data_IF_885939769159
#
_entry.id   IF_885939769159
#
_cell.length_a   1.000
_cell.length_b   1.000
_cell.length_c   1.000
_cell.angle_alpha   90.00
_cell.angle_beta   90.00
_cell.angle_gamma   90.00
#
_symmetry.space_group_name_H-M   'P 1'
#
loop_
_entity.id
_entity.type
_entity.pdbx_description
1 polymer ?
#
# COMPACT_ATOMS: atom_id res chain seq x y z
N UNK A 1 -4.69 1.09 35.49
CA UNK A 1 -3.93 2.32 34.86
C UNK A 1 -2.72 2.96 35.88
N UNK A 2 -2.16 2.57 35.27
CA UNK A 2 -0.20 2.70 35.50
C UNK A 2 0.15 3.62 34.65
N UNK A 3 1.37 4.01 35.62
CA UNK A 3 1.84 5.30 35.18
C UNK A 3 3.53 4.68 35.09
N UNK A 4 4.35 5.07 34.13
CA UNK A 4 5.38 4.63 34.12
C UNK A 4 6.33 5.88 33.07
N UNK A 5 7.32 6.45 33.95
CA UNK A 5 8.14 7.45 33.47
C UNK A 5 9.45 7.13 33.70
N UNK A 6 10.00 7.31 32.62
CA UNK A 6 11.77 6.53 32.35
C UNK A 6 12.33 5.38 33.03
N UNK A 7 11.14 3.93 32.59
CA UNK A 7 11.10 3.13 33.26
C UNK A 7 11.51 1.65 32.16
N UNK A 8 11.84 0.71 32.55
CA UNK A 8 11.87 -0.32 31.36
C UNK A 8 11.20 -1.33 32.27
N UNK A 9 9.59 -1.89 31.37
CA UNK A 9 8.78 -2.42 32.25
C UNK A 9 8.52 -4.07 31.72
N UNK A 10 7.90 -5.12 32.14
CA UNK A 10 7.68 -6.43 31.72
C UNK A 10 6.40 -6.51 32.20
N UNK A 11 5.58 -6.56 31.28
CA UNK A 11 4.09 -6.86 31.77
C UNK A 11 3.69 -8.05 31.26
N UNK A 12 2.66 -8.66 32.22
CA UNK A 12 1.92 -10.20 31.59
C UNK A 12 -0.09 -9.89 32.10
N UNK A 13 -0.06 -9.71 30.91
CA UNK A 13 -1.72 -9.76 31.14
C UNK A 13 -2.53 -10.71 30.29
N UNK A 14 -3.61 -11.60 30.98
CA UNK A 14 -4.33 -12.11 30.47
C UNK A 14 -5.86 -11.90 30.71
N UNK A 15 -6.24 -12.03 29.62
CA UNK A 15 -8.25 -12.18 29.81
C UNK A 15 -8.35 -10.48 30.57
N UNK A 16 -7.65 -9.35 30.34
CA UNK A 16 -7.71 -8.18 30.98
C UNK A 16 -7.79 -6.96 30.15
N UNK A 17 -8.28 -6.02 30.63
CA UNK A 17 -8.31 -4.58 30.33
C UNK A 17 -7.12 -3.39 31.07
N UNK A 18 -6.57 -3.24 29.88
CA UNK A 18 -5.57 -2.74 30.80
C UNK A 18 -5.08 -1.44 30.11
N UNK A 19 -5.09 -0.49 30.52
CA UNK A 19 -4.73 1.08 30.33
C UNK A 19 -3.44 1.21 31.14
N UNK A 20 -2.38 2.15 29.94
CA UNK A 20 -0.86 2.82 31.00
C UNK A 20 -0.23 3.52 30.05
N UNK A 21 0.59 4.76 30.98
CA UNK A 21 0.71 5.87 30.73
C UNK A 21 2.00 5.64 30.68
N UNK A 22 2.81 5.91 29.88
CA UNK A 22 4.82 5.22 29.17
C UNK A 22 5.04 6.94 29.03
N UNK A 23 6.17 7.24 29.50
CA UNK A 23 6.69 8.59 28.82
C UNK A 23 8.50 7.94 29.16
N UNK A 24 9.38 8.36 28.27
CA UNK A 24 10.42 7.69 28.06
C UNK A 24 11.08 6.56 28.54
N UNK A 25 9.66 5.60 28.51
CA UNK A 25 9.73 3.93 28.82
C UNK A 25 10.19 3.58 27.22
N UNK A 26 10.91 1.97 27.98
CA UNK A 26 10.71 0.54 27.17
C UNK A 26 9.83 -0.26 27.75
N UNK A 27 9.29 -0.48 27.36
CA UNK A 27 7.98 -2.03 27.46
C UNK A 27 8.06 -2.99 26.85
N UNK A 28 8.08 -3.93 27.93
CA UNK A 28 7.70 -5.60 26.89
C UNK A 28 6.41 -6.02 27.45
N UNK A 29 5.42 -6.54 26.71
CA UNK A 29 4.23 -6.95 27.15
C UNK A 29 3.78 -8.35 26.47
N UNK A 30 3.09 -8.97 27.04
CA UNK A 30 2.71 -10.32 26.89
C UNK A 30 1.55 -10.37 26.99
N UNK A 31 0.63 -10.27 26.38
CA UNK A 31 -0.86 -10.57 26.38
C UNK A 31 -1.51 -11.68 25.79
N UNK A 32 -3.19 -11.89 26.27
CA UNK A 32 -3.71 -13.27 25.66
C UNK A 32 -4.89 -12.98 26.53
N UNK A 33 -5.54 -12.59 25.05
CA UNK A 33 -7.22 -12.31 25.36
C UNK A 33 -7.49 -10.90 25.87
N UNK A 34 -6.14 -10.22 25.65
CA UNK A 34 -6.05 -8.84 26.18
C UNK A 34 -6.81 -7.52 25.31
N UNK A 35 -6.95 -6.54 25.75
CA UNK A 35 -7.35 -4.97 25.20
C UNK A 35 -6.54 -4.24 25.96
N UNK A 36 -5.72 -4.02 25.38
CA UNK A 36 -4.74 -2.47 25.82
C UNK A 36 -4.75 -1.65 24.93
N UNK A 37 -4.58 -0.29 26.40
CA UNK A 37 -4.38 0.87 25.63
C UNK A 37 -3.70 1.72 26.31
N UNK A 38 -2.48 2.25 25.26
CA UNK A 38 -1.95 3.01 26.11
C UNK A 38 -1.48 4.51 25.57
N UNK A 39 -0.94 5.50 26.59
CA UNK A 39 -0.64 6.48 26.27
C UNK A 39 1.05 6.87 26.28
N UNK A 40 1.90 7.08 25.11
CA UNK A 40 2.97 7.10 25.12
C UNK A 40 3.74 8.48 24.48
N UNK A 41 5.08 8.62 25.52
CA UNK A 41 5.56 10.32 25.09
C UNK A 41 6.65 9.33 24.79
N UNK A 42 7.54 9.21 23.43
CA UNK A 42 8.96 8.81 23.36
C UNK A 42 9.17 7.60 23.81
N UNK A 43 7.90 6.64 23.41
CA UNK A 43 8.54 5.24 24.16
C UNK A 43 8.39 3.89 23.04
N UNK A 44 9.32 2.96 23.40
CA UNK A 44 9.31 1.75 22.56
C UNK A 44 8.75 0.63 23.38
N UNK A 45 7.88 -0.01 22.79
CA UNK A 45 6.46 -1.35 23.00
C UNK A 45 7.34 -1.97 22.39
N UNK A 46 7.05 -3.50 23.19
CA UNK A 46 7.59 -4.49 22.49
C UNK A 46 6.03 -5.30 22.96
N UNK A 47 5.83 -5.76 21.94
CA UNK A 47 4.33 -6.73 21.92
C UNK A 47 4.43 -7.94 21.72
N UNK A 48 4.09 -9.27 22.81
CA UNK A 48 3.69 -10.18 22.35
C UNK A 48 2.36 -10.86 22.45
N UNK A 49 1.45 -10.84 21.27
CA UNK A 49 0.04 -10.99 21.85
C UNK A 49 -0.81 -12.23 20.88
N UNK A 50 -1.78 -12.38 21.77
CA UNK A 50 -2.43 -13.66 20.80
C UNK A 50 -3.86 -13.49 21.27
N UNK A 51 -4.94 -13.18 20.05
CA UNK A 51 -6.30 -12.49 20.07
C UNK A 51 -6.16 -11.01 20.92
N UNK A 52 -5.08 -10.49 20.81
CA UNK A 52 -5.29 -9.47 21.54
C UNK A 52 -5.93 -8.17 20.34
N UNK A 53 -6.13 -6.99 21.32
CA UNK A 53 -6.48 -5.45 20.74
C UNK A 53 -5.52 -4.51 21.24
N UNK A 54 -4.69 -3.44 20.52
CA UNK A 54 -3.98 -2.82 21.30
C UNK A 54 -4.01 -0.85 20.38
N UNK A 55 -4.67 -0.55 21.50
CA UNK A 55 -4.82 1.14 20.98
C UNK A 55 -3.51 2.09 21.61
N UNK A 56 -3.20 2.77 20.52
CA UNK A 56 -1.92 3.50 21.17
C UNK A 56 -2.53 4.72 21.10
N UNK A 57 -1.94 6.10 22.01
CA UNK A 57 -2.38 7.09 21.83
C UNK A 57 -0.78 7.97 21.68
N UNK A 58 -0.49 8.28 20.87
CA UNK A 58 1.57 8.79 20.75
C UNK A 58 1.61 9.95 20.57
N UNK A 59 3.03 10.41 21.02
CA UNK A 59 4.08 11.70 20.78
C UNK A 59 5.41 10.77 20.41
N UNK A 60 5.78 10.63 19.68
CA UNK A 60 6.57 9.13 18.88
C UNK A 60 6.57 7.69 19.64
N UNK A 61 6.06 7.07 18.87
CA UNK A 61 6.25 5.87 19.36
C UNK A 61 7.29 4.62 18.20
N UNK A 62 7.81 3.58 18.83
CA UNK A 62 7.75 2.36 17.74
C UNK A 62 7.33 1.12 18.96
N UNK A 63 6.81 0.38 17.53
CA UNK A 63 5.62 -0.96 18.30
C UNK A 63 6.36 -1.51 17.47
N UNK A 64 6.35 -2.74 18.14
CA UNK A 64 7.08 -4.24 17.73
C UNK A 64 6.34 -4.99 18.05
N UNK A 65 5.25 -6.03 17.30
CA UNK A 65 4.28 -6.83 17.53
C UNK A 65 4.36 -8.02 16.96
N UNK A 66 4.59 -8.96 18.01
CA UNK A 66 4.92 -10.70 18.03
C UNK A 66 3.60 -11.37 17.67
N UNK A 67 2.43 -11.09 16.73
CA UNK A 67 1.35 -12.12 17.17
C UNK A 67 0.61 -13.06 16.49
N UNK A 68 -0.35 -13.75 16.63
CA UNK A 68 -1.11 -14.36 16.59
C UNK A 68 -2.64 -14.20 16.68
N UNK A 69 -3.25 -13.32 15.68
CA UNK A 69 -4.42 -12.40 15.59
C UNK A 69 -3.93 -11.20 16.69
N UNK A 70 -3.84 -10.13 15.85
CA UNK A 70 -3.78 -8.62 16.59
C UNK A 70 -4.93 -7.97 15.41
N UNK A 71 -4.97 -6.21 16.46
CA UNK A 71 -5.54 -5.83 16.14
C UNK A 71 -4.39 -4.30 16.24
N UNK A 72 -4.36 -3.68 15.59
CA UNK A 72 -3.25 -2.58 15.94
C UNK A 72 -4.04 -0.95 15.35
N UNK A 73 -4.23 -0.58 16.48
CA UNK A 73 -4.87 1.21 16.20
C UNK A 73 -4.45 2.17 16.50
N UNK A 74 -3.56 2.91 15.53
CA UNK A 74 -2.66 3.93 16.12
C UNK A 74 -3.54 5.33 16.12
N UNK A 75 -3.10 6.27 16.77
CA UNK A 75 -3.40 7.86 16.79
C UNK A 75 -1.91 8.59 17.70
N UNK A 76 -0.94 8.72 16.63
CA UNK A 76 0.24 9.38 16.99
C UNK A 76 1.03 10.65 15.99
N UNK A 77 1.19 11.29 16.06
CA UNK A 77 2.22 12.28 15.50
C UNK A 77 3.02 11.78 14.82
N UNK A 78 3.79 10.80 15.31
CA UNK A 78 4.95 10.10 14.42
C UNK A 78 4.90 8.21 15.02
N UNK A 79 4.66 7.70 13.91
CA UNK A 79 4.13 6.09 14.30
C UNK A 79 5.36 5.50 13.38
N UNK A 80 5.98 4.07 14.14
CA UNK A 80 6.41 2.82 13.69
C UNK A 80 6.10 1.74 14.00
N UNK A 81 5.40 1.37 13.07
CA UNK A 81 4.88 -0.08 13.70
C UNK A 81 5.53 -1.19 12.91
N UNK A 82 6.12 -2.14 13.68
CA UNK A 82 6.86 -3.65 13.02
C UNK A 82 6.09 -4.40 12.75
N UNK A 83 5.45 -5.42 12.62
CA UNK A 83 4.44 -6.65 13.07
C UNK A 83 5.00 -7.94 12.24
N UNK A 84 4.84 -9.12 13.03
CA UNK A 84 5.22 -10.60 12.71
C UNK A 84 4.14 -11.31 13.10
N UNK A 85 2.95 -11.74 12.43
CA UNK A 85 2.13 -11.73 12.56
C UNK A 85 1.27 -13.24 11.69
N UNK A 86 0.68 -14.12 12.49
CA UNK A 86 -0.60 -15.45 11.20
C UNK A 86 -1.46 -13.76 10.59
N UNK A 87 -2.14 -13.34 11.26
CA UNK A 87 -3.06 -12.13 10.93
C UNK A 87 -3.05 -11.18 12.14
N UNK A 88 -2.77 -9.78 10.62
CA UNK A 88 -2.71 -8.24 11.54
C UNK A 88 -3.83 -7.90 10.48
N UNK A 89 -3.89 -6.79 11.90
CA UNK A 89 -5.15 -5.82 11.33
C UNK A 89 -4.36 -4.39 11.73
N UNK A 90 -4.07 -3.26 11.03
CA UNK A 90 -3.43 -2.19 11.69
C UNK A 90 -4.58 -0.54 11.13
N UNK A 91 -4.39 -0.06 11.99
CA UNK A 91 -4.99 1.31 11.43
C UNK A 91 -4.69 2.40 12.33
N UNK A 92 -3.82 3.09 10.85
CA UNK A 92 -3.00 4.67 11.65
C UNK A 92 -4.04 5.79 11.20
N UNK A 93 -3.54 6.67 12.52
CA UNK A 93 -4.39 8.00 12.00
C UNK A 93 -3.12 8.83 12.70
N UNK A 94 -2.11 9.40 12.18
CA UNK A 94 -0.98 9.74 12.28
C UNK A 94 -0.30 10.83 11.07
N UNK A 95 0.73 12.15 11.90
CA UNK A 95 1.17 12.67 10.74
C UNK A 95 2.28 11.99 9.60
N UNK A 96 3.05 11.20 10.62
CA UNK A 96 3.72 10.46 9.65
C UNK A 96 3.84 9.23 10.06
N UNK A 97 3.33 7.89 9.44
CA UNK A 97 3.44 6.41 9.85
C UNK A 97 4.52 5.91 8.81
N UNK A 98 5.20 4.80 9.37
CA UNK A 98 6.08 3.57 8.34
C UNK A 98 5.15 2.04 8.99
N UNK A 99 4.34 1.60 8.43
CA UNK A 99 4.03 0.10 8.56
C UNK A 99 4.95 -0.74 8.11
N UNK A 100 5.66 -1.82 8.59
CA UNK A 100 6.37 -2.98 8.06
C UNK A 100 5.70 -4.25 9.10
N UNK A 101 5.01 -5.05 7.69
CA UNK A 101 3.92 -6.37 8.11
C UNK A 101 5.35 -7.41 7.30
N UNK A 102 5.41 -8.47 8.55
CA UNK A 102 5.42 -9.84 8.15
C UNK A 102 4.42 -10.55 8.28
N UNK A 103 3.92 -10.46 7.25
CA UNK A 103 2.12 -11.69 8.05
C UNK A 103 2.20 -12.83 6.80
N UNK A 104 0.71 -13.83 7.31
CA UNK A 104 0.28 -14.63 6.77
C UNK A 104 -0.62 -13.59 5.41
N UNK A 105 -1.92 -12.93 6.20
CA UNK A 105 -2.74 -12.36 5.86
C UNK A 105 -2.16 -10.61 6.95
N UNK A 106 -2.45 -9.89 5.98
CA UNK A 106 -2.27 -8.42 6.81
C UNK A 106 -3.46 -7.32 5.96
N UNK A 107 -3.98 -6.47 6.90
CA UNK A 107 -4.79 -5.46 6.40
C UNK A 107 -4.44 -4.10 7.31
N UNK A 108 -3.80 -3.28 6.37
CA UNK A 108 -3.57 -1.69 6.39
C UNK A 108 -4.66 -1.10 6.01
N UNK A 109 -4.88 0.13 6.69
CA UNK A 109 -6.05 1.23 6.71
C UNK A 109 -5.07 2.77 7.31
N UNK A 110 -4.30 3.52 6.32
CA UNK A 110 -3.78 4.89 6.74
C UNK A 110 -4.51 5.96 6.36
N UNK A 111 -4.64 7.00 7.16
CA UNK A 111 -5.17 8.13 7.33
C UNK A 111 -4.07 9.23 7.60
N UNK A 112 -3.15 9.35 7.07
CA UNK A 112 -1.50 10.46 7.65
C UNK A 112 -1.66 11.19 6.57
N UNK A 113 -0.39 12.57 6.70
CA UNK A 113 -0.05 13.39 6.24
C UNK A 113 0.97 12.31 5.19
N UNK A 114 2.23 11.38 5.52
CA UNK A 114 3.12 10.78 4.95
C UNK A 114 2.62 9.13 5.43
N UNK A 115 2.69 8.23 4.62
CA UNK A 115 2.75 7.03 4.92
C UNK A 115 3.76 6.59 4.05
N UNK A 116 4.34 5.54 4.70
CA UNK A 116 5.46 4.33 3.68
C UNK A 116 4.88 2.84 4.67
N UNK A 117 4.57 2.33 3.82
CA UNK A 117 3.97 0.52 3.88
C UNK A 117 4.86 -0.45 2.98
N UNK A 118 4.88 -1.55 3.98
CA UNK A 118 6.04 -2.52 3.11
C UNK A 118 4.96 -3.76 4.00
N UNK A 119 4.86 -4.56 2.73
CA UNK A 119 4.54 -5.86 3.26
C UNK A 119 4.94 -6.79 2.74
N UNK A 120 5.36 -8.05 3.39
CA UNK A 120 6.00 -8.95 3.30
C UNK A 120 4.68 -10.67 3.46
N UNK A 121 3.49 -10.29 2.82
CA UNK A 121 2.55 -11.08 3.23
C UNK A 121 1.80 -12.37 2.04
N UNK A 122 1.55 -13.47 2.69
CA UNK A 122 1.00 -14.16 1.53
C UNK A 122 -0.55 -13.42 0.78
N UNK A 123 -1.11 -12.52 1.62
CA UNK A 123 -2.15 -11.87 1.39
C UNK A 123 -2.02 -10.31 1.98
N UNK A 124 -2.06 -9.48 1.08
CA UNK A 124 -2.21 -7.97 1.62
C UNK A 124 -3.00 -7.23 1.25
N UNK A 125 -3.64 -6.18 2.55
CA UNK A 125 -4.61 -5.18 1.90
C UNK A 125 -4.15 -4.25 2.69
N UNK A 126 -4.22 -3.33 0.97
CA UNK A 126 -3.55 -1.38 1.90
C UNK A 126 -4.59 -0.20 1.44
N UNK A 127 -4.88 0.63 2.56
CA UNK A 127 -5.70 1.38 1.79
C UNK A 127 -5.15 2.76 2.30
N UNK A 128 -5.06 3.50 2.17
CA UNK A 128 -4.60 5.02 2.00
C UNK A 128 -5.32 5.97 1.70
N UNK A 129 -5.14 6.99 2.77
CA UNK A 129 -5.80 8.15 2.87
C UNK A 129 -4.71 9.43 3.02
N UNK A 130 -4.00 9.40 2.41
CA UNK A 130 -2.39 10.48 2.69
C UNK A 130 -2.28 11.28 1.56
N UNK A 131 -1.43 12.50 1.98
CA UNK A 131 -1.04 13.55 1.39
C UNK A 131 -0.06 13.16 -0.02
N UNK A 132 0.77 11.77 0.73
CA UNK A 132 1.90 11.36 0.49
C UNK A 132 2.03 9.98 0.41
N UNK A 133 1.74 8.75 -0.34
CA UNK A 133 1.75 7.28 0.14
C UNK A 133 2.78 6.52 -0.58
N UNK A 134 3.51 5.82 -0.02
CA UNK A 134 4.46 4.87 -0.83
C UNK A 134 4.06 3.70 -0.28
N UNK A 135 3.94 2.53 -1.08
CA UNK A 135 3.29 1.49 -1.09
C UNK A 135 4.34 0.34 -1.35
N UNK A 136 5.29 -0.57 -0.69
CA UNK A 136 6.12 -1.53 -1.15
C UNK A 136 5.38 -3.44 -0.70
N UNK A 137 4.73 -3.78 -2.30
CA UNK A 137 3.94 -5.23 -1.52
C UNK A 137 5.29 -6.16 -2.36
N UNK A 138 5.37 -7.13 -1.40
CA UNK A 138 6.32 -8.71 -1.63
C UNK A 138 5.29 -9.86 -0.96
N UNK A 139 3.86 -10.16 -1.99
CA UNK A 139 2.92 -11.18 -1.61
C UNK A 139 2.59 -11.86 -2.81
N UNK A 140 1.91 -13.55 -2.33
CA UNK A 140 1.01 -13.63 -3.57
C UNK A 140 -0.15 -13.12 -4.00
N UNK A 141 -1.01 -12.19 -3.12
CA UNK A 141 -2.09 -11.62 -3.88
C UNK A 141 -1.67 -9.96 -3.32
N UNK A 142 -2.11 -9.07 -3.78
CA UNK A 142 -2.25 -8.14 -3.17
C UNK A 142 -3.09 -6.89 -3.51
N UNK A 143 -3.91 -6.25 -2.52
CA UNK A 143 -4.81 -5.46 -3.17
C UNK A 143 -4.52 -3.91 -2.52
N UNK A 144 -4.20 -2.60 -3.53
CA UNK A 144 -3.87 -1.42 -2.57
C UNK A 144 -4.85 -0.46 -3.12
N UNK A 145 -5.51 0.77 -2.76
CA UNK A 145 -6.39 1.38 -3.11
C UNK A 145 -5.90 2.21 -2.39
N UNK A 146 -5.74 3.73 -3.19
CA UNK A 146 -4.93 5.20 -2.77
C UNK A 146 -5.91 6.19 -3.27
N UNK A 147 -5.99 6.93 -2.07
CA UNK A 147 -6.69 8.58 -2.01
C UNK A 147 -5.59 9.46 -1.62
N UNK A 148 -4.83 9.66 -2.46
CA UNK A 148 -3.50 10.48 -2.28
C UNK A 148 -3.36 12.04 -2.88
N UNK A 149 -2.60 12.85 -2.63
CA UNK A 149 -2.13 14.20 -3.51
C UNK A 149 -1.03 13.20 -4.44
N UNK A 150 0.15 12.65 -3.77
CA UNK A 150 1.07 11.01 -4.74
C UNK A 150 0.78 10.35 -4.18
N UNK A 151 0.63 9.42 -5.10
CA UNK A 151 1.28 7.92 -4.23
C UNK A 151 2.09 7.59 -5.31
N UNK A 152 2.99 6.68 -4.90
CA UNK A 152 4.00 5.09 -5.42
C UNK A 152 3.37 4.19 -4.74
N UNK A 153 3.42 3.21 -5.66
CA UNK A 153 3.29 1.63 -5.55
C UNK A 153 4.17 1.03 -5.89
N UNK A 154 4.68 -0.05 -5.80
CA UNK A 154 5.48 -1.38 -6.27
C UNK A 154 5.25 -2.28 -5.67
N UNK A 155 4.50 -3.36 -6.52
CA UNK A 155 4.74 -4.27 -6.52
C UNK A 155 5.25 -6.11 -6.75
N UNK A 156 5.44 -6.62 -6.36
CA UNK A 156 6.18 -7.68 -6.46
C UNK A 156 5.29 -9.08 -6.31
N UNK A 157 4.45 -9.36 -6.91
CA UNK A 157 3.09 -10.19 -6.66
C UNK A 157 2.94 -11.86 -7.54
N UNK A 158 2.07 -12.58 -7.25
CA UNK A 158 1.69 -13.49 -8.11
C UNK A 158 -0.07 -12.57 -8.90
N UNK A 159 -0.67 -12.15 -7.92
CA UNK A 159 -1.64 -11.12 -8.71
C UNK A 159 -1.68 -9.78 -7.76
N UNK A 160 -1.78 -8.85 -8.60
CA UNK A 160 -1.75 -7.67 -7.83
C UNK A 160 -3.21 -6.72 -8.41
N UNK A 161 -3.82 -6.04 -7.40
CA UNK A 161 -4.86 -5.25 -7.94
C UNK A 161 -4.67 -4.00 -7.32
N UNK A 162 -4.37 -2.98 -8.11
CA UNK A 162 -4.48 -1.52 -7.70
C UNK A 162 -5.56 -0.51 -8.33
N UNK A 163 -5.66 0.43 -7.06
CA UNK A 163 -7.03 1.43 -7.87
C UNK A 163 -5.99 2.82 -7.06
N UNK A 164 -6.14 3.91 -7.98
CA UNK A 164 -5.45 5.27 -7.23
C UNK A 164 -6.11 6.07 -7.63
N UNK A 165 -6.60 7.09 -6.78
CA UNK A 165 -7.22 8.49 -6.91
C UNK A 165 -6.70 9.37 -6.43
N UNK A 166 -5.70 10.12 -7.26
CA UNK A 166 -4.53 10.95 -7.27
C UNK A 166 -4.39 11.99 -7.91
N UNK A 167 -3.82 12.95 -7.43
CA UNK A 167 -3.26 14.05 -8.21
C UNK A 167 -1.90 13.79 -9.25
N UNK A 168 -0.97 12.79 -8.62
CA UNK A 168 -0.10 12.19 -9.17
C UNK A 168 0.05 10.54 -8.77
N UNK A 169 0.37 9.64 -9.64
CA UNK A 169 0.59 8.00 -9.27
C UNK A 169 1.69 7.70 -10.03
N UNK A 170 2.24 6.77 -9.31
CA UNK A 170 3.16 5.96 -10.10
C UNK A 170 3.06 4.65 -9.73
N UNK A 171 3.20 3.52 -10.77
CA UNK A 171 3.05 2.38 -10.41
C UNK A 171 3.55 1.64 -10.96
N UNK A 172 4.24 0.90 -10.07
CA UNK A 172 5.59 -0.28 -10.99
C UNK A 172 5.30 -1.79 -10.33
N UNK A 173 4.67 -2.50 -11.52
CA UNK A 173 4.27 -3.97 -11.13
C UNK A 173 5.23 -5.18 -11.69
N UNK A 174 5.59 -5.83 -10.96
CA UNK A 174 6.23 -6.83 -11.13
C UNK A 174 5.86 -8.90 -11.28
N UNK A 175 4.54 -8.82 -12.11
CA UNK A 175 3.53 -10.20 -11.33
C UNK A 175 3.32 -10.78 -12.23
N UNK A 176 2.62 -11.96 -12.21
CA UNK A 176 2.20 -12.76 -13.12
C UNK A 176 1.06 -12.19 -13.68
N UNK A 177 -0.13 -11.33 -12.87
CA UNK A 177 -0.96 -11.08 -13.46
C UNK A 177 -1.50 -9.42 -12.48
N UNK A 178 -1.54 -8.73 -13.36
CA UNK A 178 -2.10 -7.09 -12.59
C UNK A 178 -3.13 -6.61 -13.23
N UNK A 179 -3.65 -5.52 -12.65
CA UNK A 179 -4.84 -5.03 -12.65
C UNK A 179 -4.35 -3.57 -12.17
N UNK A 180 -4.45 -2.69 -12.73
CA UNK A 180 -4.14 -0.96 -12.20
C UNK A 180 -5.28 -0.24 -13.18
N UNK A 181 -5.87 0.46 -12.36
CA UNK A 181 -6.94 1.63 -12.31
C UNK A 181 -6.95 2.73 -11.85
N UNK A 182 -6.49 3.93 -12.49
CA UNK A 182 -5.59 5.22 -12.28
C UNK A 182 -6.90 6.54 -12.54
N UNK A 183 -7.29 7.09 -11.34
CA UNK A 183 -8.02 8.42 -11.94
C UNK A 183 -7.27 9.51 -11.76
N UNK A 184 -6.42 10.18 -11.69
CA UNK A 184 -5.24 11.12 -11.66
C UNK A 184 -5.34 12.29 -12.73
N UNK A 185 -4.53 13.07 -12.18
CA UNK A 185 -3.87 14.53 -13.02
C UNK A 185 -2.77 13.44 -14.20
N UNK A 186 -1.92 13.06 -13.26
CA UNK A 186 -0.88 12.75 -13.85
C UNK A 186 -0.53 10.48 -13.64
N UNK A 187 -0.52 9.95 -14.47
CA UNK A 187 -0.10 8.73 -14.06
C UNK A 187 0.64 7.77 -14.79
N UNK A 188 1.56 7.33 -14.21
CA UNK A 188 3.00 6.86 -14.85
C UNK A 188 3.00 4.85 -14.38
N UNK A 189 2.48 3.99 -15.29
CA UNK A 189 2.03 2.65 -15.45
C UNK A 189 3.71 1.98 -15.60
N UNK A 190 4.01 1.31 -15.06
CA UNK A 190 5.25 0.21 -15.42
C UNK A 190 4.83 -1.03 -14.88
N UNK A 191 4.52 -2.29 -15.98
CA UNK A 191 4.51 -3.55 -15.59
C UNK A 191 5.50 -4.76 -16.55
N UNK A 192 5.59 -5.39 -15.69
CA UNK A 192 6.40 -6.40 -16.28
C UNK A 192 5.78 -7.63 -15.99
N UNK A 193 4.93 -8.45 -16.47
CA UNK A 193 4.06 -9.71 -16.49
C UNK A 193 3.32 -10.58 -17.46
N UNK A 194 3.16 -11.76 -17.10
CA UNK A 194 2.35 -12.39 -17.76
C UNK A 194 1.09 -11.75 -18.66
N UNK A 195 0.08 -11.33 -17.81
CA UNK A 195 -1.13 -10.39 -18.16
C UNK A 195 -1.75 -9.30 -17.32
N UNK A 196 -1.50 -8.36 -18.34
CA UNK A 196 -1.67 -6.56 -17.70
C UNK A 196 -2.93 -6.24 -18.56
N UNK A 197 -4.02 -5.43 -17.72
CA UNK A 197 -4.95 -4.89 -17.72
C UNK A 197 -4.82 -3.56 -17.04
N UNK A 198 -4.63 -2.48 -18.17
CA UNK A 198 -4.19 -1.23 -17.48
C UNK A 198 -5.86 -0.33 -17.59
N UNK A 199 -6.42 0.73 -16.80
CA UNK A 199 -7.56 1.42 -17.04
C UNK A 199 -6.94 2.95 -16.43
N UNK A 200 -6.60 4.02 -17.59
CA UNK A 200 -6.05 5.51 -16.71
C UNK A 200 -7.69 6.07 -17.41
N UNK A 201 -8.06 7.20 -16.64
CA UNK A 201 -8.59 8.10 -16.54
C UNK A 201 -7.93 9.49 -15.92
N UNK A 202 -6.88 9.82 -16.69
CA UNK A 202 -6.33 10.83 -16.40
C UNK A 202 -5.99 12.42 -17.28
N UNK A 203 -4.94 13.42 -17.25
CA UNK A 203 -4.99 14.41 -17.84
C UNK A 203 -3.90 13.89 -18.96
N UNK A 204 -2.79 13.45 -18.45
CA UNK A 204 -1.77 12.56 -18.91
C UNK A 204 -1.33 11.45 -18.50
N UNK A 205 -1.45 10.00 -18.94
CA UNK A 205 -0.93 8.95 -18.99
C UNK A 205 0.33 8.80 -19.69
N UNK A 206 1.09 7.80 -18.90
CA UNK A 206 2.54 7.26 -19.56
C UNK A 206 2.29 5.49 -19.41
N UNK A 207 2.04 4.82 -20.20
CA UNK A 207 2.07 3.40 -19.86
C UNK A 207 3.25 2.54 -20.43
N UNK A 208 4.09 1.49 -20.11
CA UNK A 208 4.96 0.84 -20.08
C UNK A 208 4.79 -0.78 -19.82
N UNK A 209 4.56 -1.14 -20.76
CA UNK A 209 3.98 -2.43 -20.60
C UNK A 209 5.40 -3.90 -21.43
N UNK A 210 5.39 -4.72 -20.68
CA UNK A 210 6.60 -5.82 -20.89
C UNK A 210 5.87 -7.24 -20.69
N UNK A 211 4.65 -7.29 -21.20
CA UNK A 211 3.90 -8.51 -20.72
C UNK A 211 3.52 -9.61 -22.30
N UNK A 212 3.05 -10.82 -21.56
CA UNK A 212 2.69 -11.87 -22.84
C UNK A 212 1.34 -11.59 -23.39
N UNK A 213 0.48 -11.12 -22.54
CA UNK A 213 -0.63 -10.09 -23.23
C UNK A 213 -1.04 -8.71 -22.21
N UNK A 214 -1.18 -7.91 -22.86
CA UNK A 214 -1.65 -6.08 -22.39
C UNK A 214 -3.05 -5.87 -23.24
N UNK A 215 -3.94 -5.83 -22.20
CA UNK A 215 -4.95 -4.11 -22.34
C UNK A 215 -4.97 -3.49 -21.78
N UNK A 216 -4.89 -1.77 -22.88
CA UNK A 216 -4.44 -0.76 -22.18
C UNK A 216 -5.93 -0.04 -22.55
N UNK A 217 -6.41 1.03 -21.67
CA UNK A 217 -7.84 1.77 -21.87
C UNK A 217 -7.13 2.90 -21.24
N UNK A 218 -7.04 3.64 -22.21
CA UNK A 218 -6.76 5.40 -21.84
C UNK A 218 -7.80 6.64 -22.07
N UNK A 219 -8.50 7.61 -21.38
CA UNK A 219 -9.27 8.22 -21.44
C UNK A 219 -8.62 9.74 -21.01
N UNK A 220 -7.59 9.98 -21.75
CA UNK A 220 -7.22 11.04 -21.45
C UNK A 220 -6.69 12.28 -22.36
N UNK A 221 -6.30 13.61 -22.08
CA UNK A 221 -6.10 14.72 -22.72
C UNK A 221 -4.62 13.89 -23.72
N UNK A 222 -3.55 13.81 -23.21
CA UNK A 222 -2.37 13.03 -23.55
C UNK A 222 -2.32 12.19 -23.08
N UNK A 223 -1.64 10.75 -23.86
CA UNK A 223 -1.65 9.57 -23.67
C UNK A 223 -0.53 9.11 -24.46
N UNK A 224 0.93 8.37 -23.72
CA UNK A 224 1.74 7.74 -24.16
C UNK A 224 1.72 6.14 -24.09
N UNK A 225 2.04 5.13 -24.77
CA UNK A 225 1.51 3.95 -24.62
C UNK A 225 2.89 3.10 -25.00
N UNK A 226 3.61 2.37 -24.79
CA UNK A 226 4.88 1.39 -25.43
C UNK A 226 4.50 0.59 -24.97
N UNK A 227 4.92 -0.62 -25.38
CA UNK A 227 4.21 -2.23 -25.39
C UNK A 227 4.55 -2.95 -26.13
N UNK A 228 6.06 -4.07 -25.40
CA UNK A 228 6.02 -5.41 -25.83
C UNK A 228 6.21 -6.52 -25.21
N UNK A 229 4.83 -7.12 -25.88
CA UNK A 229 3.97 -7.87 -25.91
C UNK A 229 3.88 -9.41 -26.88
N UNK A 230 3.71 -10.16 -26.49
CA UNK A 230 2.69 -11.26 -27.50
C UNK A 230 2.03 -10.93 -28.12
N UNK A 231 0.82 -10.22 -27.13
CA UNK A 231 -0.69 -9.98 -27.44
C UNK A 231 -0.49 -8.57 -27.16
N UNK A 232 -1.13 -7.81 -27.75
CA UNK A 232 -1.66 -6.21 -27.09
C UNK A 232 -2.77 -6.07 -27.70
N UNK A 233 -3.90 -4.91 -27.03
CA UNK A 233 -4.55 -4.11 -27.71
C UNK A 233 -4.53 -2.68 -26.60
N UNK A 234 -4.81 -1.99 -27.53
CA UNK A 234 -4.79 -0.70 -26.83
C UNK A 234 -6.34 0.17 -27.33
N UNK A 235 -6.64 0.62 -26.54
CA UNK A 235 -8.00 1.72 -26.95
C UNK A 235 -7.92 3.08 -26.43
N UNK A 236 -7.67 4.08 -26.78
CA UNK A 236 -7.23 5.19 -26.66
C UNK A 236 -8.24 6.58 -26.81
N UNK A 237 -8.69 7.34 -26.11
CA UNK A 237 -10.02 8.42 -25.59
C UNK A 237 -8.99 9.54 -25.79
N UNK A 238 -8.81 10.46 -26.37
CA UNK A 238 -7.50 11.12 -26.21
C UNK A 238 -7.37 12.63 -27.34
N UNK A 239 -7.26 13.71 -26.50
CA UNK A 239 -6.75 14.81 -27.54
C UNK A 239 -5.03 14.52 -28.29
N UNK A 240 -4.33 13.84 -27.62
CA UNK A 240 -2.82 13.41 -27.92
C UNK A 240 -2.54 12.15 -27.86
N UNK A 241 -2.49 11.57 -28.56
CA UNK A 241 -1.86 9.68 -28.24
C UNK A 241 -0.59 9.40 -29.05
N UNK A 242 0.34 8.93 -28.84
CA UNK A 242 1.74 8.24 -29.03
C UNK A 242 1.61 6.70 -28.72
N UNK A 243 1.20 5.70 -29.68
CA UNK A 243 1.56 4.44 -29.16
C UNK A 243 3.09 3.77 -30.59
N UNK A 244 3.58 2.83 -29.38
CA UNK A 244 4.93 2.59 -30.05
C UNK A 244 4.73 1.21 -29.40
N UNK A 245 4.54 0.25 -31.06
CA UNK A 245 3.66 -1.01 -30.62
C UNK A 245 4.88 -2.29 -30.94
N UNK A 246 5.92 -2.85 -30.34
CA UNK A 246 6.33 -3.86 -30.68
C UNK A 246 5.90 -5.52 -30.32
N UNK A 247 4.73 -5.71 -30.79
CA UNK A 247 4.08 -6.84 -30.20
C UNK A 247 3.68 -8.22 -31.42
N UNK A 248 3.71 -9.64 -31.21
CA UNK A 248 3.50 -10.07 -32.87
C UNK A 248 1.83 -9.82 -32.91
N UNK A 249 1.09 -9.82 -32.23
CA UNK A 249 -0.04 -9.96 -32.49
C UNK A 249 -0.41 -8.16 -31.86
N UNK A 250 -1.23 -7.55 -32.14
CA UNK A 250 -1.80 -6.24 -32.09
C UNK A 250 -3.23 -5.37 -32.60
N UNK A 251 -3.76 -4.57 -31.94
CA UNK A 251 -5.12 -4.47 -32.39
C UNK A 251 -5.12 -2.78 -31.69
N UNK A 252 -4.86 -1.80 -32.14
CA UNK A 252 -4.95 -0.53 -31.79
C UNK A 252 -5.95 0.62 -32.26
N UNK A 253 -6.98 0.95 -31.26
CA UNK A 253 -7.95 1.93 -32.03
C UNK A 253 -7.99 2.75 -31.04
N UNK A 254 -7.74 4.30 -31.86
CA UNK A 254 -8.17 5.74 -31.38
C UNK A 254 -9.08 6.23 -31.82
N UNK A 255 -9.45 6.96 -30.70
CA UNK A 255 -10.50 7.94 -30.75
C UNK A 255 -9.55 9.64 -30.85
N UNK A 256 -8.64 10.07 -30.55
CA UNK A 256 -7.97 10.91 -30.86
C UNK A 256 -7.98 12.13 -31.87
N UNK A 257 -7.79 13.34 -31.06
CA UNK A 257 -7.45 14.70 -32.50
C UNK A 257 -6.26 14.77 -33.00
N UNK A 258 -5.10 14.13 -32.50
CA UNK A 258 -3.84 14.15 -33.04
C UNK A 258 -3.71 12.29 -32.28
N UNK A 259 -3.20 11.59 -33.40
CA UNK A 259 -2.34 10.20 -33.08
C UNK A 259 -1.49 9.86 -33.96
N UNK A 260 -0.81 8.75 -33.26
CA UNK A 260 0.80 8.28 -34.18
C UNK A 260 0.70 7.36 -33.59
N UNK A 261 0.49 6.08 -34.58
CA UNK A 261 1.48 4.57 -33.81
C UNK A 261 2.23 4.26 -34.83
N UNK A 262 2.90 3.71 -34.25
CA UNK A 262 4.35 2.79 -34.45
C UNK A 262 4.71 1.58 -34.25
N UNK A 263 4.29 0.91 -35.44
CA UNK A 263 4.38 -0.66 -35.03
C UNK A 263 5.61 -1.48 -35.91
N UNK A 264 6.12 -2.56 -34.94
CA UNK A 264 7.63 -2.95 -35.58
C UNK A 264 7.70 -4.92 -35.52
#
# INVERSE_FOLDING_TARGET
MEYHKNSLGMEYHKNSLVMEYHKNSLVMEYCINSLVREYCKNSLVMEYCKNSIVMDHCENSLVMDYCNNNLVIEYCKNSLVMDHCENSLVMDYCNNSLVIEYCKNSLVMDHCENSLVMEYCNNSLVMDYCNNSLVMDHCENSLVMEYCINSLVREYCKNSLVMEYCNNSLVMEYCNNNLVMDYCNNSLVMDHCENSLVMEYCKNSLVMEYCKNSLVMEYCKNSLVMEYCKNSLVMDYCNNSLVMDHCENSLVMEYCKNSLVMEY
#
